data_IF_867360548746
#
_entry.id   IF_867360548746
#
_cell.length_a   1.000
_cell.length_b   1.000
_cell.length_c   1.000
_cell.angle_alpha   90.00
_cell.angle_beta   90.00
_cell.angle_gamma   90.00
#
_symmetry.space_group_name_H-M   'P 1'
#
loop_
_entity.id
_entity.type
_entity.pdbx_description
1 polymer ?
#
# COMPACT_ATOMS: atom_id res chain seq x y z
N UNK A 1 -13.33 -24.90 2.01
CA UNK A 1 -12.01 -24.33 2.98
C UNK A 1 -12.28 -22.41 2.63
N UNK A 2 -12.42 -21.90 1.38
CA UNK A 2 -12.07 -20.59 1.15
C UNK A 2 -13.19 -19.52 2.01
N UNK A 3 -14.29 -19.84 2.05
CA UNK A 3 -15.70 -19.22 2.88
C UNK A 3 -14.99 -19.28 4.36
N UNK A 4 -14.25 -19.82 5.24
CA UNK A 4 -14.03 -20.24 6.52
C UNK A 4 -12.54 -19.53 6.60
N UNK A 5 -11.55 -19.22 5.64
CA UNK A 5 -10.31 -18.34 5.52
C UNK A 5 -10.75 -16.90 5.69
N UNK A 6 -11.82 -16.44 4.66
CA UNK A 6 -12.30 -15.05 4.66
C UNK A 6 -13.18 -14.69 6.27
N UNK A 7 -13.81 -15.74 6.62
CA UNK A 7 -14.57 -15.07 8.15
C UNK A 7 -13.40 -15.25 9.12
N UNK A 8 -11.92 -15.91 9.02
CA UNK A 8 -11.19 -15.86 10.17
C UNK A 8 -10.13 -14.91 9.59
N UNK A 9 -9.97 -13.95 8.93
CA UNK A 9 -9.63 -12.99 8.56
C UNK A 9 -9.89 -11.28 8.72
N UNK A 10 -11.62 -11.36 8.97
CA UNK A 10 -12.60 -10.82 8.36
C UNK A 10 -12.43 -10.60 9.96
N UNK A 11 -12.86 -11.44 10.46
CA UNK A 11 -12.74 -11.68 12.51
C UNK A 11 -11.60 -11.22 13.14
N UNK A 12 -10.06 -11.19 12.45
CA UNK A 12 -9.02 -10.91 12.65
C UNK A 12 -9.07 -9.39 12.68
N UNK A 13 -9.40 -8.38 11.33
CA UNK A 13 -9.60 -7.31 11.50
C UNK A 13 -10.76 -6.66 12.09
N UNK A 14 -11.73 -7.10 12.06
CA UNK A 14 -12.53 -6.56 13.60
C UNK A 14 -12.32 -6.52 14.60
N UNK A 15 -11.67 -7.60 15.23
CA UNK A 15 -10.92 -7.69 16.27
C UNK A 15 -9.53 -7.13 16.74
N UNK A 16 -8.84 -6.78 15.46
CA UNK A 16 -7.63 -5.31 15.48
C UNK A 16 -8.69 -3.85 16.02
N UNK A 17 -9.88 -3.55 15.17
CA UNK A 17 -10.99 -2.37 15.15
C UNK A 17 -11.44 -2.12 16.24
N UNK A 18 -11.81 -3.15 16.77
CA UNK A 18 -12.58 -3.32 18.03
C UNK A 18 -11.67 -2.73 19.43
N UNK A 19 -12.18 -1.57 20.02
CA UNK A 19 -12.34 -1.30 21.58
C UNK A 19 -12.77 -2.03 22.58
N UNK A 20 -12.14 -2.71 23.76
CA UNK A 20 -13.52 -3.12 24.85
C UNK A 20 -14.15 -1.33 25.17
N UNK A 21 -15.59 -1.93 25.49
CA UNK A 21 -16.27 -1.33 25.88
C UNK A 21 -16.00 -0.27 27.09
N UNK A 22 -14.31 -0.81 27.88
CA UNK A 22 -14.36 -0.47 29.56
C UNK A 22 -13.07 0.45 28.64
N UNK A 23 -12.45 0.61 27.43
CA UNK A 23 -11.46 1.25 26.91
C UNK A 23 -12.00 2.29 26.62
N UNK A 24 -13.53 2.42 25.55
CA UNK A 24 -14.05 3.40 24.90
C UNK A 24 -14.55 4.27 26.52
N UNK A 25 -15.31 3.31 27.31
CA UNK A 25 -16.11 4.41 28.36
C UNK A 25 -15.11 4.91 29.20
N UNK A 26 -13.72 4.75 29.45
CA UNK A 26 -12.80 5.07 30.19
C UNK A 26 -11.17 5.89 29.02
N UNK A 27 -11.88 6.13 28.07
CA UNK A 27 -10.95 6.57 26.85
C UNK A 27 -9.67 7.60 28.00
N UNK A 28 -10.67 8.37 28.42
CA UNK A 28 -10.07 9.80 29.21
C UNK A 28 -8.54 9.24 30.40
N UNK A 29 -9.23 7.97 30.73
CA UNK A 29 -8.35 7.48 32.24
C UNK A 29 -7.22 6.52 32.02
N UNK A 30 -7.76 5.30 30.97
CA UNK A 30 -6.63 4.55 30.72
C UNK A 30 -5.41 4.92 29.89
N UNK A 31 -4.41 5.95 30.74
CA UNK A 31 -3.19 5.85 30.09
C UNK A 31 -2.60 4.39 29.17
N UNK A 32 -3.05 4.29 27.90
CA UNK A 32 -2.08 3.03 27.21
C UNK A 32 -0.72 3.25 27.36
N UNK A 33 -0.03 3.21 28.03
CA UNK A 33 1.12 2.57 27.93
C UNK A 33 1.84 2.24 26.98
N UNK A 34 2.73 2.91 26.10
CA UNK A 34 3.87 2.40 24.93
C UNK A 34 4.32 0.60 24.90
N UNK A 35 4.10 0.40 26.34
CA UNK A 35 4.53 -1.19 26.71
C UNK A 35 3.17 -1.98 25.87
N UNK A 36 2.14 -1.50 26.77
CA UNK A 36 0.70 -2.61 26.40
C UNK A 36 0.38 -1.88 25.00
N UNK A 37 0.32 -1.21 24.27
CA UNK A 37 0.22 -1.14 22.62
C UNK A 37 1.40 -1.93 21.75
N UNK A 38 2.75 -2.20 22.13
CA UNK A 38 3.76 -2.23 21.21
C UNK A 38 3.58 -4.46 21.78
N UNK A 39 2.93 -4.79 23.19
CA UNK A 39 2.49 -6.10 22.97
C UNK A 39 1.20 -6.31 22.48
N UNK A 40 0.33 -5.67 22.24
CA UNK A 40 -0.76 -5.68 21.68
C UNK A 40 -0.41 -5.70 19.56
N UNK A 41 0.33 -5.09 19.77
CA UNK A 41 0.70 -5.13 18.15
C UNK A 41 1.61 -6.58 18.32
N UNK A 42 2.39 -6.71 18.68
CA UNK A 42 3.01 -8.26 18.44
C UNK A 42 2.24 -9.01 18.46
N UNK A 43 1.41 -9.31 19.52
CA UNK A 43 0.03 -10.17 19.54
C UNK A 43 -1.19 -10.35 18.05
N UNK A 44 -0.93 -9.05 17.64
CA UNK A 44 -1.65 -9.51 16.41
C UNK A 44 -0.77 -9.67 15.21
N UNK A 45 0.28 -9.04 14.79
CA UNK A 45 1.55 -9.50 14.49
C UNK A 45 1.51 -11.35 14.07
N UNK A 46 1.57 -11.97 15.46
CA UNK A 46 1.96 -13.32 15.62
C UNK A 46 0.60 -13.95 15.05
N UNK A 47 -0.46 -12.88 15.45
CA UNK A 47 -1.75 -13.82 14.66
C UNK A 47 -1.95 -13.92 13.44
N UNK A 48 -1.19 -12.47 13.14
CA UNK A 48 -1.75 -12.67 11.38
C UNK A 48 -0.62 -13.67 10.55
N UNK A 49 0.62 -13.24 11.41
CA UNK A 49 1.47 -14.59 11.00
C UNK A 49 1.35 -15.78 10.54
N UNK A 50 0.37 -16.25 11.43
CA UNK A 50 0.14 -17.95 11.94
C UNK A 50 -1.17 -17.95 10.76
N UNK A 51 -2.00 -17.12 10.65
CA UNK A 51 -2.90 -16.92 10.00
C UNK A 51 -2.52 -17.54 8.09
N UNK A 52 -1.88 -16.60 8.07
CA UNK A 52 -1.11 -16.51 6.23
C UNK A 52 -0.03 -17.77 6.38
N UNK A 53 1.10 -18.03 7.34
CA UNK A 53 1.68 -19.17 7.53
C UNK A 53 1.02 -20.46 6.94
N UNK A 54 0.07 -20.54 7.50
CA UNK A 54 -0.82 -21.77 7.03
C UNK A 54 -1.48 -21.99 5.68
N UNK A 55 -1.56 -21.07 5.03
CA UNK A 55 -2.05 -20.92 3.70
C UNK A 55 -1.19 -21.97 2.38
N UNK A 56 -2.20 -22.15 1.51
CA UNK A 56 -1.18 -22.41 0.17
C UNK A 56 -0.97 -21.37 -0.76
N UNK A 57 0.24 -21.42 -1.61
CA UNK A 57 0.45 -20.10 -2.38
C UNK A 57 -0.90 -19.77 -3.11
N UNK A 58 -1.64 -20.77 -3.66
CA UNK A 58 -2.98 -19.85 -4.47
C UNK A 58 -4.03 -19.21 -3.64
N UNK A 59 -3.96 -19.98 -2.26
CA UNK A 59 -5.20 -19.66 -1.08
C UNK A 59 -4.15 -18.36 -0.50
N UNK A 60 -3.28 -17.82 -0.41
CA UNK A 60 -2.57 -16.95 -0.14
C UNK A 60 -2.74 -15.09 -0.54
N UNK A 61 -2.78 -15.46 -2.04
CA UNK A 61 -2.67 -14.63 -2.98
C UNK A 61 -4.31 -13.97 -2.97
N UNK A 62 -5.26 -15.18 -2.62
CA UNK A 62 -6.88 -14.33 -2.88
C UNK A 62 -7.50 -14.39 -1.17
N UNK A 63 -6.56 -14.91 0.18
CA UNK A 63 -6.56 -14.07 1.51
C UNK A 63 -6.01 -12.43 1.73
N UNK A 64 -4.93 -12.35 0.85
CA UNK A 64 -4.49 -11.07 0.61
C UNK A 64 -5.49 -10.00 -0.27
N UNK A 65 -5.61 -10.49 -1.39
CA UNK A 65 -6.99 -9.54 -1.80
C UNK A 65 -8.27 -9.36 -0.76
N UNK A 66 -8.48 -10.29 -0.39
CA UNK A 66 -9.59 -9.75 0.82
C UNK A 66 -8.89 -9.37 2.14
N UNK A 67 -7.59 -9.46 2.44
CA UNK A 67 -7.25 -8.51 3.59
C UNK A 67 -7.12 -7.28 2.51
N UNK A 68 -7.04 -7.02 1.76
CA UNK A 68 -6.88 -5.18 1.20
C UNK A 68 -8.22 -4.64 1.02
N UNK A 69 -8.99 -5.68 0.54
CA UNK A 69 -10.38 -5.09 0.26
C UNK A 69 -11.11 -4.46 1.76
N UNK A 70 -10.58 -5.38 2.87
CA UNK A 70 -11.49 -5.27 4.45
C UNK A 70 -10.40 -3.56 4.75
N UNK A 71 -9.11 -3.90 4.28
CA UNK A 71 -8.69 -1.86 4.62
C UNK A 71 -8.91 -1.10 3.89
N UNK A 72 -9.25 -1.26 2.47
CA UNK A 72 -10.01 -0.26 2.13
C UNK A 72 -11.53 0.22 2.76
N UNK A 73 -12.07 -0.40 3.40
CA UNK A 73 -13.12 -0.14 4.16
C UNK A 73 -13.03 0.73 5.67
N UNK A 74 -11.83 0.95 6.05
CA UNK A 74 -11.49 1.39 7.22
C UNK A 74 -11.53 2.72 7.44
N UNK A 75 -12.31 3.14 8.37
CA UNK A 75 -12.14 5.03 8.72
C UNK A 75 -11.16 5.11 9.70
N UNK A 76 -11.21 4.76 10.69
CA UNK A 76 -9.80 4.82 11.61
C UNK A 76 -8.56 4.82 11.28
N UNK A 77 -8.03 6.09 10.62
CA UNK A 77 -6.72 6.26 10.71
C UNK A 77 -5.63 5.70 11.26
N UNK A 78 -5.80 5.39 12.48
CA UNK A 78 -4.59 4.80 13.33
C UNK A 78 -4.88 3.43 13.54
N UNK A 79 -5.87 2.75 13.10
CA UNK A 79 -6.22 1.14 13.11
C UNK A 79 -5.53 0.94 11.44
N UNK A 80 -5.49 1.79 10.68
CA UNK A 80 -5.74 1.23 9.21
C UNK A 80 -4.03 1.61 9.24
N UNK A 81 -3.37 2.33 9.84
CA UNK A 81 -1.54 2.35 9.99
C UNK A 81 -1.11 1.21 10.34
N UNK A 82 -1.88 0.56 12.08
CA UNK A 82 -1.18 -0.62 12.56
C UNK A 82 -1.35 -1.70 11.48
N UNK A 83 -2.37 -1.88 10.36
CA UNK A 83 -2.91 -2.76 9.82
C UNK A 83 -2.24 -3.08 8.41
N UNK A 84 -1.53 -1.73 7.67
CA UNK A 84 -0.55 -1.82 6.84
C UNK A 84 0.79 -2.20 7.57
N UNK A 85 1.32 -1.93 8.60
CA UNK A 85 2.97 -1.62 9.11
C UNK A 85 2.77 -3.57 9.55
N UNK A 86 1.63 -3.73 9.92
CA UNK A 86 1.88 -5.63 9.81
C UNK A 86 1.27 -6.17 8.45
N UNK A 87 1.31 -5.64 7.60
CA UNK A 87 1.21 -5.92 6.06
C UNK A 87 2.57 -5.64 5.39
N UNK A 88 3.58 -4.80 6.34
CA UNK A 88 5.24 -4.75 5.93
C UNK A 88 5.69 -5.56 6.52
N UNK A 89 5.68 -6.12 7.71
CA UNK A 89 5.94 -7.22 8.37
C UNK A 89 6.09 -8.30 7.77
N UNK A 90 4.74 -8.76 7.45
CA UNK A 90 4.54 -10.01 6.44
C UNK A 90 5.53 -10.34 5.72
N UNK A 91 5.94 -9.16 4.63
CA UNK A 91 6.70 -9.01 3.54
C UNK A 91 7.61 -9.21 3.95
N UNK A 92 8.42 -8.42 5.55
CA UNK A 92 9.81 -8.71 5.64
C UNK A 92 10.34 -9.91 6.61
N UNK A 93 8.93 -10.23 7.19
CA UNK A 93 9.31 -12.08 7.15
C UNK A 93 9.47 -12.86 5.94
N UNK A 94 9.09 -12.46 4.92
CA UNK A 94 9.41 -13.67 3.59
C UNK A 94 8.06 -14.40 3.56
N UNK A 95 6.96 -13.89 4.21
CA UNK A 95 5.81 -14.83 4.31
C UNK A 95 4.92 -14.77 3.17
N UNK A 96 4.57 -13.03 2.46
CA UNK A 96 4.00 -12.96 1.49
C UNK A 96 5.37 -12.15 0.56
N UNK A 97 5.30 -12.33 -1.03
CA UNK A 97 6.34 -11.60 -1.77
C UNK A 97 5.67 -9.74 -1.89
N UNK A 98 6.91 -9.03 -1.64
CA UNK A 98 6.80 -7.70 -1.90
C UNK A 98 6.06 -7.27 -3.66
N UNK A 99 6.01 -8.02 -4.68
CA UNK A 99 5.31 -8.18 -5.35
C UNK A 99 3.93 -8.34 -5.64
N UNK A 100 3.29 -9.41 -5.11
CA UNK A 100 2.22 -10.05 -4.64
C UNK A 100 1.62 -9.15 -4.03
N UNK A 101 2.06 -8.22 -3.15
CA UNK A 101 1.05 -7.47 -2.15
C UNK A 101 1.51 -5.85 -2.93
N UNK A 102 2.44 -5.55 -3.70
CA UNK A 102 2.01 -4.08 -4.38
C UNK A 102 1.12 -4.51 -5.71
N UNK A 103 1.01 -5.62 -6.52
CA UNK A 103 0.18 -6.09 -7.13
C UNK A 103 -1.25 -6.39 -6.49
N UNK A 104 -1.62 -6.81 -5.37
CA UNK A 104 -2.63 -7.00 -5.02
C UNK A 104 -3.60 -5.56 -4.32
N UNK A 105 -2.63 -4.62 -4.11
CA UNK A 105 -3.00 -2.88 -3.91
C UNK A 105 -3.44 -2.50 -4.86
N UNK A 106 -2.64 -2.40 -5.76
CA UNK A 106 -2.55 -1.88 -7.43
C UNK A 106 -3.93 -2.06 -8.09
N UNK A 107 -4.34 -3.43 -8.02
CA UNK A 107 -5.51 -4.22 -8.16
C UNK A 107 -6.72 -3.62 -7.84
N UNK A 108 -6.66 -3.28 -6.83
CA UNK A 108 -7.78 -3.37 -5.75
C UNK A 108 -8.74 -2.01 -6.29
N UNK A 109 -9.96 -2.24 -6.34
CA UNK A 109 -10.86 -0.90 -7.24
C UNK A 109 -10.98 -0.02 -6.10
N UNK A 110 -10.85 -0.22 -4.99
CA UNK A 110 -10.89 0.73 -3.91
C UNK A 110 -9.52 2.05 -3.88
N UNK A 111 -9.09 1.47 -4.84
CA UNK A 111 -7.35 1.92 -4.80
C UNK A 111 -7.73 3.05 -5.92
N UNK A 112 -8.86 4.21 -5.03
CA UNK A 112 -9.27 5.90 -5.79
C UNK A 112 -8.30 7.16 -4.76
N UNK A 113 -8.10 7.89 -6.00
CA UNK A 113 -7.93 9.14 -4.83
C UNK A 113 -8.64 10.15 -4.22
N UNK A 114 -10.24 9.61 -4.16
CA UNK A 114 -11.25 10.11 -2.79
C UNK A 114 -11.00 9.15 -1.95
N UNK A 115 -10.43 7.87 -1.93
CA UNK A 115 -9.83 7.28 -0.57
C UNK A 115 -8.61 8.10 0.20
N UNK A 116 -8.79 8.95 0.47
CA UNK A 116 -7.19 9.44 0.69
C UNK A 116 -6.45 8.58 1.69
N UNK A 117 -7.35 7.90 2.97
CA UNK A 117 -5.86 7.26 3.73
C UNK A 117 -5.53 5.50 3.25
N UNK A 118 -6.61 5.32 2.43
CA UNK A 118 -6.20 4.17 1.53
C UNK A 118 -5.15 4.50 0.59
N UNK A 119 -5.72 4.96 -0.23
CA UNK A 119 -4.11 5.48 -0.98
C UNK A 119 -3.19 6.23 -0.56
N UNK A 120 -2.91 6.90 0.16
CA UNK A 120 -1.45 7.29 1.12
C UNK A 120 -1.00 6.01 1.67
N UNK A 121 -1.73 5.28 2.15
CA UNK A 121 -1.06 4.26 3.25
C UNK A 121 -0.52 3.05 1.63
N UNK A 122 -1.45 3.14 0.88
CA UNK A 122 -1.17 2.07 0.05
C UNK A 122 0.40 2.22 -0.66
N UNK A 123 0.04 3.79 -1.28
CA UNK A 123 1.62 3.95 -1.98
C UNK A 123 2.86 4.17 -0.82
N UNK A 124 2.50 4.62 0.30
CA UNK A 124 3.60 4.47 1.40
C UNK A 124 4.14 3.18 1.43
N UNK A 125 3.45 2.10 1.85
CA UNK A 125 3.58 0.89 1.86
C UNK A 125 4.43 0.52 0.63
N UNK A 126 3.88 1.01 -0.52
CA UNK A 126 4.63 0.56 -1.82
C UNK A 126 6.22 0.72 -2.19
N UNK A 127 6.42 2.37 -1.56
CA UNK A 127 7.26 2.70 -1.35
C UNK A 127 8.26 2.38 -1.04
N UNK A 128 8.23 1.45 0.42
CA UNK A 128 9.05 0.59 1.85
C UNK A 128 9.14 -0.48 1.18
N UNK A 129 8.28 -1.11 -0.10
CA UNK A 129 8.66 -2.65 -0.20
C UNK A 129 9.29 -2.94 -1.32
N UNK A 130 9.00 -2.14 -2.30
CA UNK A 130 9.56 -2.07 -3.93
C UNK A 130 10.55 -2.14 -4.49
N UNK A 131 11.99 -2.05 -2.96
CA UNK A 131 13.17 -2.42 -3.32
C UNK A 131 13.57 -4.15 -3.67
N UNK A 132 12.15 -4.91 -2.57
CA UNK A 132 12.16 -6.19 -2.92
C UNK A 132 11.84 -6.79 -4.08
N UNK A 133 11.59 -5.64 -5.07
CA UNK A 133 10.57 -6.57 -6.29
C UNK A 133 11.88 -6.67 -7.59
N UNK A 134 11.61 -7.57 -8.36
CA UNK A 134 12.66 -7.61 -9.55
C UNK A 134 12.37 -6.63 -10.10
N UNK A 135 13.45 -6.00 -11.54
CA UNK A 135 13.03 -5.21 -12.89
C UNK A 135 12.01 -5.24 -13.15
N UNK A 136 11.46 -6.40 -13.60
CA UNK A 136 10.29 -6.65 -14.31
C UNK A 136 8.90 -6.63 -13.81
N UNK A 137 8.48 -7.34 -12.47
CA UNK A 137 7.95 -6.64 -11.69
C UNK A 137 7.81 -5.10 -11.63
N UNK A 138 8.81 -4.42 -10.97
CA UNK A 138 9.29 -2.65 -10.95
C UNK A 138 8.11 -2.15 -12.20
N UNK A 139 8.71 -2.83 -13.23
CA UNK A 139 8.47 -2.29 -14.77
C UNK A 139 6.42 -2.38 -14.80
N UNK A 140 6.23 -3.53 -14.67
CA UNK A 140 5.16 -3.93 -14.73
C UNK A 140 4.25 -2.56 -13.57
N UNK A 141 4.23 -3.00 -12.34
CA UNK A 141 4.07 -1.99 -11.28
C UNK A 141 3.79 -0.50 -12.13
N UNK A 142 4.98 -0.10 -12.67
CA UNK A 142 5.37 1.27 -12.92
C UNK A 142 3.92 1.85 -13.59
N UNK A 143 3.90 0.65 -15.23
CA UNK A 143 2.59 0.59 -15.96
C UNK A 143 1.31 0.98 -14.86
N UNK A 144 0.91 0.66 -14.12
CA UNK A 144 0.02 0.26 -13.32
C UNK A 144 -0.37 1.76 -12.43
N UNK A 145 0.57 1.89 -11.68
CA UNK A 145 1.10 3.39 -11.30
C UNK A 145 0.79 4.66 -12.14
N UNK A 146 1.23 4.63 -13.22
CA UNK A 146 1.40 5.58 -14.49
C UNK A 146 -0.20 5.80 -14.80
N UNK A 147 -0.89 4.71 -15.19
CA UNK A 147 -2.89 4.92 -15.18
C UNK A 147 -2.99 5.63 -14.16
N UNK A 148 -2.93 5.17 -12.77
CA UNK A 148 -3.62 6.01 -11.86
C UNK A 148 -3.38 6.97 -11.40
N UNK A 149 -1.76 7.64 -11.61
CA UNK A 149 -1.77 9.01 -11.48
C UNK A 149 -2.28 9.56 -12.78
N UNK A 150 -2.58 9.08 -13.92
CA UNK A 150 -3.11 9.94 -15.53
C UNK A 150 -4.71 9.99 -14.40
N UNK A 151 -5.31 9.09 -13.88
CA UNK A 151 -6.44 9.44 -13.95
C UNK A 151 -7.12 10.20 -12.58
N UNK A 152 -5.85 10.68 -12.03
CA UNK A 152 -5.70 12.04 -11.08
C UNK A 152 -6.18 13.38 -11.35
N UNK A 153 -5.00 13.43 -12.41
CA UNK A 153 -4.67 14.65 -13.14
C UNK A 153 -6.50 15.52 -13.73
N UNK A 154 -6.93 14.57 -13.89
CA UNK A 154 -8.32 15.40 -14.10
C UNK A 154 -9.07 15.97 -13.34
N UNK A 155 -8.82 16.20 -12.16
CA UNK A 155 -9.04 16.45 -10.67
C UNK A 155 -8.22 18.15 -10.11
N UNK A 156 -8.67 18.82 -10.57
CA UNK A 156 -7.67 20.45 -10.53
C UNK A 156 -8.02 20.77 -8.94
N UNK A 157 -8.13 19.70 -7.73
CA UNK A 157 -8.87 20.26 -6.49
C UNK A 157 -7.40 20.02 -5.45
N UNK A 158 -6.91 21.01 -4.93
CA UNK A 158 -5.82 21.43 -4.12
C UNK A 158 -6.09 20.16 -2.99
N UNK A 159 -7.21 19.96 -2.26
CA UNK A 159 -7.53 18.82 -1.57
C UNK A 159 -6.38 17.58 -2.01
N UNK A 160 -6.49 16.94 -2.71
CA UNK A 160 -6.06 16.17 -3.75
C UNK A 160 -4.27 16.06 -2.93
N UNK A 161 -3.63 16.83 -3.04
CA UNK A 161 -2.18 17.46 -2.81
C UNK A 161 -1.16 16.04 -2.24
N UNK A 162 -1.93 15.58 -0.76
CA UNK A 162 -1.17 14.27 -0.33
C UNK A 162 -1.50 12.70 -1.17
N UNK A 163 -2.33 12.64 -1.71
CA UNK A 163 -2.15 11.85 -2.76
C UNK A 163 -1.54 11.54 -4.28
N UNK A 164 -1.51 12.91 -4.37
CA UNK A 164 -0.09 13.71 -5.46
C UNK A 164 1.16 13.01 -4.75
N UNK A 165 1.43 13.47 -3.73
CA UNK A 165 2.99 13.32 -3.09
C UNK A 165 3.35 11.78 -2.76
N UNK A 166 2.50 11.43 -2.46
CA UNK A 166 2.42 9.47 -2.10
C UNK A 166 2.65 8.90 -3.45
N UNK A 167 1.91 9.38 -4.82
CA UNK A 167 2.90 8.71 -5.95
C UNK A 167 3.68 9.25 -6.30
N UNK A 168 4.06 10.26 -6.23
CA UNK A 168 5.24 11.47 -6.84
C UNK A 168 6.80 9.92 -5.68
N UNK A 169 6.49 9.63 -4.65
CA UNK A 169 7.38 9.69 -3.99
C UNK A 169 8.05 8.71 -4.61
N UNK A 170 6.74 7.42 -4.55
CA UNK A 170 6.99 5.83 -5.38
C UNK A 170 7.71 6.22 -6.84
N UNK A 171 6.93 7.13 -7.50
CA UNK A 171 7.84 7.14 -9.00
C UNK A 171 9.36 7.82 -8.87
N UNK A 172 9.36 8.69 -8.03
CA UNK A 172 10.76 9.34 -7.43
C UNK A 172 11.71 8.40 -6.96
N UNK A 173 10.78 7.59 -6.34
CA UNK A 173 11.81 5.90 -5.92
C UNK A 173 12.40 5.21 -7.22
N UNK A 174 11.44 4.60 -7.91
CA UNK A 174 11.42 4.37 -9.42
C UNK A 174 12.50 4.29 -10.11
N UNK A 175 12.20 5.99 -10.48
CA UNK A 175 12.91 6.91 -11.15
C UNK A 175 14.36 7.47 -11.47
N UNK A 176 14.66 7.17 -9.63
CA UNK A 176 15.81 7.32 -9.41
C UNK A 176 17.27 6.49 -9.87
N UNK A 177 18.09 6.58 -10.60
CA UNK A 177 19.01 5.83 -11.17
C UNK A 177 19.67 5.24 -9.86
N UNK A 178 20.06 6.11 -8.78
CA UNK A 178 21.02 5.73 -7.69
C UNK A 178 20.06 4.08 -6.75
N UNK A 179 18.96 4.10 -7.05
CA UNK A 179 18.02 3.10 -6.43
C UNK A 179 17.93 2.16 -7.29
N UNK A 180 18.87 1.73 -8.35
CA UNK A 180 18.90 1.10 -9.50
C UNK A 180 17.60 -0.11 -9.52
N UNK A 181 16.36 0.17 -9.33
CA UNK A 181 15.13 -0.21 -9.62
C UNK A 181 15.09 -0.98 -10.68
N UNK A 182 14.84 0.08 -11.81
CA UNK A 182 14.73 -0.53 -13.27
C UNK A 182 15.63 0.30 -14.35
N UNK A 183 16.25 -0.03 -15.22
CA UNK A 183 17.13 0.54 -15.92
C UNK A 183 16.01 2.05 -17.06
N UNK A 184 17.08 2.93 -17.04
CA UNK A 184 16.51 3.64 -17.45
C UNK A 184 15.84 3.91 -19.08
N UNK A 185 16.44 3.13 -19.70
CA UNK A 185 15.75 3.12 -21.20
C UNK A 185 14.38 1.82 -21.05
N UNK A 186 13.86 1.30 -19.95
CA UNK A 186 12.80 0.37 -19.85
C UNK A 186 11.56 2.16 -19.45
N UNK A 187 12.20 2.84 -18.10
CA UNK A 187 11.64 4.01 -17.75
C UNK A 187 11.47 4.81 -19.35
N UNK A 188 11.96 5.28 -20.01
CA UNK A 188 11.71 6.28 -21.38
C UNK A 188 10.80 4.99 -22.26
N UNK A 189 11.30 3.92 -22.31
CA UNK A 189 9.95 3.40 -22.71
C UNK A 189 8.59 3.52 -22.28
N UNK A 190 8.42 2.92 -21.12
CA UNK A 190 7.13 2.89 -20.70
C UNK A 190 6.76 4.45 -20.43
N UNK A 191 7.54 5.52 -19.94
CA UNK A 191 6.51 6.66 -20.25
C UNK A 191 6.41 7.67 -21.72
N UNK A 192 7.01 7.20 -22.50
CA UNK A 192 6.38 7.18 -23.88
C UNK A 192 4.97 6.78 -24.73
N UNK A 193 5.05 5.27 -23.74
CA UNK A 193 3.71 4.60 -24.42
C UNK A 193 2.45 5.53 -23.54
N UNK A 194 2.80 5.48 -22.25
CA UNK A 194 1.40 6.34 -21.62
C UNK A 194 1.61 7.79 -21.86
N UNK A 195 2.20 8.51 -21.88
CA UNK A 195 2.62 9.58 -22.31
C UNK A 195 3.20 10.42 -24.13
N UNK A 196 1.78 11.22 -24.28
CA UNK A 196 2.04 11.15 -25.82
C UNK A 196 3.00 12.48 -25.35
N UNK A 197 3.93 12.51 -25.96
CA UNK A 197 5.62 13.43 -25.37
C UNK A 197 4.92 15.38 -25.32
N UNK A 198 3.52 15.44 -25.93
CA UNK A 198 2.74 16.53 -25.93
C UNK A 198 2.57 16.92 -23.85
N UNK A 199 2.27 15.82 -23.46
CA UNK A 199 1.56 16.15 -21.86
C UNK A 199 2.15 15.72 -21.25
N UNK A 200 3.68 15.81 -21.05
CA UNK A 200 4.65 16.33 -19.86
C UNK A 200 4.84 17.53 -19.69
N UNK A 201 4.40 18.34 -20.46
CA UNK A 201 4.96 19.89 -20.15
C UNK A 201 3.85 20.29 -18.92
N UNK A 202 2.66 19.54 -18.77
CA UNK A 202 1.76 20.04 -17.55
C UNK A 202 1.79 19.48 -16.21
N UNK A 203 3.47 18.40 -15.92
CA UNK A 203 3.25 18.04 -14.63
C UNK A 203 4.57 18.57 -13.80
N UNK A 204 4.48 19.95 -14.13
CA UNK A 204 5.55 21.10 -13.44
C UNK A 204 6.59 20.40 -12.45
N UNK A 205 6.02 19.23 -11.54
CA UNK A 205 6.60 18.95 -10.85
C UNK A 205 7.67 17.24 -11.30
N UNK A 206 7.14 16.75 -12.28
CA UNK A 206 7.71 15.74 -12.92
C UNK A 206 9.01 16.37 -13.70
N UNK A 207 8.79 17.16 -14.17
CA UNK A 207 9.93 17.61 -15.22
C UNK A 207 11.27 18.10 -14.78
N UNK A 208 11.41 18.87 -12.90
CA UNK A 208 12.49 18.11 -12.37
C UNK A 208 13.39 16.75 -12.14
N UNK A 209 11.94 15.61 -12.38
CA UNK A 209 12.85 14.09 -12.22
C UNK A 209 13.14 14.21 -13.81
N UNK A 210 13.34 14.28 -14.12
CA UNK A 210 13.50 13.98 -15.95
C UNK A 210 14.52 14.77 -16.39
N UNK A 211 14.85 16.12 -15.94
CA UNK A 211 16.12 16.45 -16.17
C UNK A 211 17.49 16.19 -15.42
N UNK A 212 17.38 15.00 -14.77
CA UNK A 212 19.09 14.32 -14.94
C UNK A 212 19.01 12.89 -16.10
N UNK A 213 18.12 12.55 -16.86
CA UNK A 213 17.99 11.46 -17.82
C UNK A 213 19.08 11.76 -19.13
#
# INVERSE_FOLDING_TARGET
MYRCQKAKLKAFVDGVLSESALAVAFHGYVKHSAEDQMRRYKTYQESLRNLLSSLSEADLAVALSHYVNLLSAIKNTQKSKWLFALLEDIVTFEIVSARLVCETLLKCESLVFTNEDFWCFSFTLIDKIISKIDYKGVRDLLKTILDKAQGMRSSNNVAVMNQFRAIEKVLGAILDRNNCLLPSYLILDELQKNFRLKDLIHIGNLQNLLHPL
#
